data_IF_160541874234
#
_entry.id   IF_160541874234
#
_cell.length_a   1.000
_cell.length_b   1.000
_cell.length_c   1.000
_cell.angle_alpha   90.00
_cell.angle_beta   90.00
_cell.angle_gamma   90.00
#
_symmetry.space_group_name_H-M   'P 1'
#
loop_
_entity.id
_entity.type
_entity.pdbx_description
1 polymer ?
#
# COMPACT_ATOMS: atom_id res chain seq x y z
N UNK A 1 -5.34 -21.93 -3.22
CA UNK A 1 -4.51 -20.61 -3.25
C UNK A 1 -5.15 -20.17 -1.47
N UNK A 2 -4.85 -20.31 -0.17
CA UNK A 2 -4.98 -19.83 0.67
C UNK A 2 -4.84 -18.34 0.97
N UNK A 3 -4.77 -17.42 0.66
CA UNK A 3 -4.37 -16.04 0.77
C UNK A 3 -4.77 -16.49 2.51
N UNK A 4 -3.85 -16.34 3.53
CA UNK A 4 -4.02 -16.05 4.69
C UNK A 4 -3.84 -14.36 4.86
N UNK A 5 -5.33 -13.72 4.73
CA UNK A 5 -5.04 -12.72 4.95
C UNK A 5 -5.06 -12.01 6.57
N UNK A 6 -3.30 -12.17 6.95
CA UNK A 6 -2.99 -11.56 7.86
C UNK A 6 -2.51 -10.10 7.99
N UNK A 7 -3.88 -9.64 8.49
CA UNK A 7 -3.71 -7.98 8.93
C UNK A 7 -4.65 -7.50 8.21
N UNK A 8 -5.64 -7.43 8.11
CA UNK A 8 -6.56 -6.01 7.32
C UNK A 8 -6.31 -4.95 7.96
N UNK A 9 -4.69 -4.33 7.61
CA UNK A 9 -5.04 -2.97 8.08
C UNK A 9 -5.45 -1.79 7.43
N UNK A 10 -7.04 -1.83 7.57
CA UNK A 10 -7.80 -1.02 7.00
C UNK A 10 -7.29 0.94 7.27
N UNK A 11 -6.66 0.90 8.07
CA UNK A 11 -5.99 1.90 8.73
C UNK A 11 -4.60 2.53 7.49
N UNK A 12 -4.57 1.86 6.38
CA UNK A 12 -3.40 2.53 5.43
C UNK A 12 -4.23 2.19 4.52
N UNK A 13 -5.53 1.91 4.30
CA UNK A 13 -6.18 2.11 2.83
C UNK A 13 -6.23 4.01 2.95
N UNK A 14 -6.43 4.68 1.57
CA UNK A 14 -6.88 5.68 1.47
C UNK A 14 -8.41 6.29 1.88
N UNK A 15 -8.62 7.57 2.91
CA UNK A 15 -9.48 7.53 3.19
C UNK A 15 -11.12 8.21 2.36
N UNK A 16 -11.88 7.22 3.22
CA UNK A 16 -13.21 7.79 2.38
C UNK A 16 -13.68 8.89 1.65
N UNK A 17 -13.14 9.67 2.02
CA UNK A 17 -12.98 11.20 1.41
C UNK A 17 -12.06 11.57 0.31
N UNK A 18 -10.92 10.78 0.21
CA UNK A 18 -9.78 10.84 -0.50
C UNK A 18 -10.39 9.87 -1.69
N UNK A 19 -11.18 8.73 -1.22
CA UNK A 19 -11.56 8.44 -2.66
C UNK A 19 -12.69 8.58 -3.57
N UNK A 20 -13.75 9.26 -2.28
CA UNK A 20 -14.73 10.27 -2.71
C UNK A 20 -14.44 11.60 -4.51
N UNK A 21 -12.90 11.90 -3.45
CA UNK A 21 -13.08 12.67 -4.26
C UNK A 21 -12.04 12.58 -5.31
N UNK A 22 -11.29 11.11 -5.74
CA UNK A 22 -10.88 10.96 -6.36
C UNK A 22 -11.68 10.81 -7.71
N UNK A 23 -13.26 9.85 -7.02
CA UNK A 23 -14.05 9.50 -8.07
C UNK A 23 -13.63 8.32 -9.23
N UNK A 24 -11.95 7.62 -9.06
CA UNK A 24 -12.07 6.99 -10.46
C UNK A 24 -11.71 8.01 -11.91
N UNK A 25 -11.41 9.01 -10.91
CA UNK A 25 -10.76 10.07 -12.68
C UNK A 25 -9.37 10.18 -12.77
N UNK A 26 -9.25 9.41 -13.88
CA UNK A 26 -7.28 9.17 -14.10
C UNK A 26 -6.42 10.44 -13.96
N UNK A 27 -7.10 11.33 -14.80
CA UNK A 27 -6.87 13.08 -14.59
C UNK A 27 -6.10 13.56 -13.26
N UNK A 28 -7.30 12.79 -12.07
CA UNK A 28 -6.36 12.93 -10.76
C UNK A 28 -5.60 12.27 -10.04
N UNK A 29 -5.56 11.50 -10.73
CA UNK A 29 -4.85 9.96 -9.89
C UNK A 29 -3.12 10.56 -9.90
N UNK A 30 -2.56 11.33 -10.39
CA UNK A 30 -1.46 12.20 -9.86
C UNK A 30 -1.51 12.80 -8.36
N UNK A 31 -2.23 13.72 -8.64
CA UNK A 31 -2.79 14.86 -7.31
C UNK A 31 -3.58 13.17 -6.05
N UNK A 32 -4.57 12.44 -6.47
CA UNK A 32 -4.72 11.17 -5.68
C UNK A 32 -3.29 10.22 -4.76
N UNK A 33 -2.25 10.25 -5.66
CA UNK A 33 -1.24 9.48 -5.42
C UNK A 33 -0.79 10.36 -4.53
N UNK A 34 -0.46 11.34 -4.48
CA UNK A 34 0.28 12.15 -3.76
C UNK A 34 -0.34 12.75 -2.41
N UNK A 35 -1.62 12.64 -2.35
CA UNK A 35 -2.74 13.28 -1.27
C UNK A 35 -2.57 11.81 -0.46
N UNK A 36 -2.76 10.52 -0.86
CA UNK A 36 -2.84 9.39 -0.59
C UNK A 36 -0.98 8.69 0.33
N UNK A 37 -0.07 9.56 -0.67
CA UNK A 37 1.00 8.94 0.26
C UNK A 37 1.05 9.65 1.17
N UNK A 38 0.61 11.22 1.70
CA UNK A 38 0.69 12.04 2.51
C UNK A 38 -0.30 11.68 4.29
N UNK A 39 -1.91 10.98 3.53
CA UNK A 39 -2.36 10.12 4.62
C UNK A 39 -1.14 9.19 4.74
N UNK A 40 -0.90 8.19 4.41
CA UNK A 40 -0.02 7.26 4.96
C UNK A 40 1.17 7.77 5.50
N UNK A 41 1.65 8.78 5.22
CA UNK A 41 2.79 9.15 6.13
C UNK A 41 2.51 10.08 7.42
N UNK A 42 1.10 10.34 7.69
CA UNK A 42 0.40 10.96 8.32
C UNK A 42 0.17 10.34 9.50
N UNK A 43 -0.07 8.50 9.26
CA UNK A 43 -0.94 7.80 9.79
C UNK A 43 0.53 6.43 10.82
N UNK A 44 -0.13 7.48 12.32
CA UNK A 44 0.27 6.58 13.99
C UNK A 44 0.78 5.20 13.52
N UNK A 45 -0.09 4.51 12.94
CA UNK A 45 0.20 3.12 12.51
C UNK A 45 1.32 2.93 11.38
N UNK A 46 1.79 3.69 10.90
CA UNK A 46 2.81 3.54 9.68
C UNK A 46 3.91 2.76 10.09
N UNK A 47 4.56 3.42 11.76
CA UNK A 47 5.94 2.59 11.94
C UNK A 47 5.82 0.96 12.05
N UNK A 48 4.60 0.89 12.96
CA UNK A 48 4.07 -0.53 13.33
C UNK A 48 3.75 -1.51 11.91
N UNK A 49 3.13 -0.65 11.26
CA UNK A 49 3.10 -1.90 10.08
C UNK A 49 4.21 -1.83 8.85
N UNK A 50 5.10 -1.17 8.83
CA UNK A 50 6.58 -1.18 8.02
C UNK A 50 7.20 -2.61 9.10
N UNK A 51 6.85 -2.60 10.19
CA UNK A 51 7.51 -3.90 11.12
C UNK A 51 7.07 -5.25 10.47
N UNK A 52 5.15 -5.45 10.94
CA UNK A 52 5.04 -6.33 10.28
C UNK A 52 5.09 -6.71 9.31
N UNK A 53 5.84 -5.87 8.04
CA UNK A 53 5.85 -6.43 6.82
C UNK A 53 6.95 -6.63 6.24
N UNK A 54 7.60 -6.10 6.92
CA UNK A 54 9.32 -6.40 6.99
C UNK A 54 9.21 -7.80 7.80
N UNK A 55 8.92 -7.76 8.77
CA UNK A 55 8.99 -9.44 9.08
C UNK A 55 8.11 -10.28 8.66
N UNK A 56 7.03 -9.94 7.97
CA UNK A 56 6.48 -10.93 7.30
C UNK A 56 7.22 -11.67 5.78
N UNK A 57 7.49 -10.47 5.31
CA UNK A 57 8.69 -10.33 4.31
C UNK A 57 9.86 -11.32 4.29
N UNK A 58 10.66 -11.55 5.78
CA UNK A 58 11.55 -12.50 5.82
C UNK A 58 11.00 -14.30 6.17
N UNK A 59 9.79 -14.37 6.07
CA UNK A 59 9.45 -15.48 6.21
C UNK A 59 8.67 -15.96 5.02
N UNK A 60 7.98 -15.44 4.17
CA UNK A 60 6.59 -15.51 3.57
C UNK A 60 6.51 -14.00 2.46
N UNK A 61 5.83 -14.33 1.29
CA UNK A 61 5.41 -13.47 0.38
C UNK A 61 4.57 -12.62 0.62
N UNK A 62 4.35 -10.83 1.00
CA UNK A 62 3.02 -10.32 0.77
C UNK A 62 2.55 -10.16 0.03
N UNK A 63 0.45 -10.15 0.00
CA UNK A 63 0.00 -10.81 -1.20
C UNK A 63 -1.11 -8.79 -0.68
N UNK A 64 -0.92 -7.60 -1.50
CA UNK A 64 -1.62 -6.84 -1.62
C UNK A 64 -3.19 -7.13 -2.51
N UNK A 65 -4.18 -7.22 -1.38
CA UNK A 65 -5.35 -6.81 -1.79
C UNK A 65 -6.06 -6.03 -2.24
N UNK A 66 -6.66 -5.37 -3.18
CA UNK A 66 -7.62 -4.43 -3.84
C UNK A 66 -8.59 -4.55 -4.81
N UNK A 67 -9.20 -4.08 -4.71
CA UNK A 67 -10.72 -3.84 -5.28
C UNK A 67 -11.11 -2.56 -5.92
N UNK A 68 -10.50 -2.50 -7.02
CA UNK A 68 -10.89 -2.28 -8.11
C UNK A 68 -10.60 -2.50 -9.66
N UNK A 69 -11.70 -1.90 -10.48
CA UNK A 69 -11.65 -2.63 -11.80
C UNK A 69 -10.57 -2.43 -12.69
N UNK A 70 -9.67 -1.34 -12.10
CA UNK A 70 -8.65 -0.61 -13.07
C UNK A 70 -7.47 -1.22 -12.16
N UNK A 71 -6.70 -1.95 -13.34
CA UNK A 71 -5.60 -2.89 -12.73
C UNK A 71 -4.42 -1.63 -12.64
N UNK A 72 -4.63 -0.37 -13.60
CA UNK A 72 -3.21 0.62 -13.71
C UNK A 72 -3.38 1.85 -12.68
N UNK A 73 -4.72 1.75 -12.44
CA UNK A 73 -4.92 3.14 -11.84
C UNK A 73 -5.59 2.93 -10.27
N UNK A 74 -4.84 2.07 -9.02
CA UNK A 74 -5.07 1.68 -7.85
C UNK A 74 -4.60 1.82 -7.07
N UNK A 75 -5.02 2.36 -5.52
CA UNK A 75 -4.31 2.03 -5.03
C UNK A 75 -3.43 1.19 -3.87
N UNK A 76 -3.59 -0.36 -4.62
CA UNK A 76 -2.28 -1.29 -3.98
C UNK A 76 -1.43 -0.63 -4.73
N UNK A 77 -0.71 -0.15 -6.07
CA UNK A 77 -0.12 0.00 -7.00
C UNK A 77 0.95 1.16 -5.97
N UNK A 78 0.14 2.43 -5.44
CA UNK A 78 0.50 3.14 -5.12
C UNK A 78 1.16 2.88 -3.39
N UNK A 79 0.54 1.80 -2.47
CA UNK A 79 1.05 1.26 -1.78
C UNK A 79 2.37 0.59 -1.69
N UNK A 80 1.81 0.14 -2.86
CA UNK A 80 3.53 -1.18 -2.91
C UNK A 80 4.55 0.05 -3.41
N UNK A 81 4.61 0.71 -4.31
CA UNK A 81 5.62 1.57 -4.88
C UNK A 81 5.79 2.47 -3.23
N UNK A 82 5.25 2.82 -2.68
CA UNK A 82 5.43 3.25 -0.75
C UNK A 82 6.00 1.90 -0.14
N UNK A 83 5.72 0.87 0.00
CA UNK A 83 6.46 -0.03 0.88
C UNK A 83 7.64 -0.24 0.19
N UNK A 84 8.14 -0.34 -1.18
CA UNK A 84 8.96 -0.60 -1.97
C UNK A 84 10.18 0.46 -1.46
N UNK A 85 9.93 1.49 -1.33
CA UNK A 85 10.93 2.98 -1.21
C UNK A 85 10.93 2.77 0.51
N UNK A 86 9.84 2.11 1.30
CA UNK A 86 9.95 2.65 2.47
C UNK A 86 10.86 1.42 3.21
N UNK A 87 11.15 0.27 2.44
CA UNK A 87 11.38 -1.63 3.43
C UNK A 87 12.67 -1.54 2.49
N UNK A 88 13.04 -0.83 1.37
CA UNK A 88 14.15 -0.86 1.18
C UNK A 88 15.90 -0.90 1.97
N UNK A 89 16.06 -0.69 3.23
CA UNK A 89 16.68 -0.27 4.23
C UNK A 89 16.53 -1.72 5.55
N UNK A 90 15.38 -1.98 5.22
CA UNK A 90 15.26 -3.41 6.21
C UNK A 90 15.19 -5.03 5.59
N UNK A 91 14.24 -4.33 4.18
CA UNK A 91 14.30 -6.14 3.35
C UNK A 91 15.55 -6.26 2.45
N UNK A 92 15.85 -7.66 2.56
CA UNK A 92 17.10 -8.02 0.89
C UNK A 92 16.01 -7.32 -0.01
N UNK A 93 16.91 -6.97 -1.02
CA UNK A 93 16.43 -6.06 -2.56
C UNK A 93 15.36 -7.46 -3.42
N UNK A 94 16.38 -8.68 -3.09
CA UNK A 94 15.09 -9.71 -3.66
C UNK A 94 14.47 -10.11 -3.16
N UNK A 95 14.25 -9.62 -1.97
CA UNK A 95 12.51 -9.95 -1.30
C UNK A 95 11.68 -8.77 -1.22
N UNK A 96 12.04 -8.00 -2.40
CA UNK A 96 11.02 -6.57 -2.64
C UNK A 96 11.01 -6.72 -4.35
N UNK A 97 10.57 -7.72 -4.85
CA UNK A 97 10.45 -7.64 -6.03
C UNK A 97 8.84 -7.91 -6.48
N UNK A 98 8.68 -8.15 -7.94
CA UNK A 98 7.50 -8.46 -7.98
C UNK A 98 6.83 -9.67 -8.74
#
# INVERSE_FOLDING_TARGET
>A
MNAQLASWEKEMGPTTDLRKWFNHEPEKFPEFKKRYVAEIEANEALPSFLDLVAGQLADQDVILLYGAKDEEHNQAIILKEFLLKHLADRVPAERLTD
#
